data_IF_639443518555
#
_entry.id   IF_639443518555
#
_cell.length_a   1.000
_cell.length_b   1.000
_cell.length_c   1.000
_cell.angle_alpha   90.00
_cell.angle_beta   90.00
_cell.angle_gamma   90.00
#
_symmetry.space_group_name_H-M   'P 1'
#
loop_
_entity.id
_entity.type
_entity.pdbx_description
1 polymer ?
#
# COMPACT_ATOMS: atom_id res chain seq x y z
N UNK A 1 -17.01 7.66 -17.29
CA UNK A 1 -16.07 6.07 -18.06
C UNK A 1 -15.45 6.53 -19.25
N UNK A 2 -14.25 7.36 -19.20
CA UNK A 2 -13.11 7.77 -20.46
C UNK A 2 -12.58 6.13 -20.22
N UNK A 3 -12.88 5.58 -21.45
CA UNK A 3 -11.83 4.32 -21.84
C UNK A 3 -11.08 5.17 -22.39
N UNK A 4 -9.77 5.35 -21.93
CA UNK A 4 -8.43 6.08 -22.64
C UNK A 4 -8.44 4.31 -23.34
N UNK A 5 -7.81 4.81 -24.20
CA UNK A 5 -7.45 3.78 -25.61
C UNK A 5 -6.07 4.01 -25.31
N UNK A 6 -5.61 2.99 -24.43
CA UNK A 6 -3.96 2.75 -24.29
C UNK A 6 -3.09 1.53 -25.22
N UNK A 7 -3.92 1.74 -26.60
CA UNK A 7 -3.41 0.94 -27.72
C UNK A 7 -1.62 0.66 -28.20
N UNK A 8 -1.24 2.13 -27.56
CA UNK A 8 -0.15 2.16 -27.78
C UNK A 8 0.63 1.45 -26.89
N UNK A 9 0.60 1.74 -25.77
CA UNK A 9 1.28 0.68 -24.39
C UNK A 9 0.68 -0.92 -24.93
N UNK A 10 -0.31 -1.29 -25.12
CA UNK A 10 -0.40 -2.64 -25.26
C UNK A 10 0.10 -2.90 -26.06
N UNK A 11 0.43 -2.23 -27.68
CA UNK A 11 1.71 -2.84 -28.63
C UNK A 11 2.91 -2.76 -28.28
N UNK A 12 3.48 -1.60 -27.45
CA UNK A 12 4.66 -1.84 -27.15
C UNK A 12 5.16 -2.80 -25.91
N UNK A 13 3.87 -3.10 -24.79
CA UNK A 13 4.32 -4.72 -24.56
C UNK A 13 4.24 -6.12 -25.23
N UNK A 14 3.50 -5.72 -26.40
CA UNK A 14 3.45 -7.05 -27.01
C UNK A 14 4.99 -6.89 -27.58
N UNK A 15 5.78 -5.93 -27.87
CA UNK A 15 6.99 -6.39 -28.91
C UNK A 15 7.99 -6.52 -27.67
N UNK A 16 8.16 -6.23 -26.13
CA UNK A 16 8.80 -6.43 -25.15
C UNK A 16 8.50 -7.29 -24.89
N UNK A 17 7.21 -8.28 -25.34
CA UNK A 17 6.99 -9.88 -24.97
C UNK A 17 8.07 -10.79 -26.02
N UNK A 18 8.04 -10.11 -27.09
CA UNK A 18 8.78 -10.64 -28.00
C UNK A 18 10.35 -10.28 -27.92
N UNK A 19 10.29 -10.30 -26.62
CA UNK A 19 11.85 -10.46 -26.22
C UNK A 19 12.95 -9.52 -27.29
N UNK A 20 12.44 -8.06 -28.06
CA UNK A 20 13.38 -6.79 -28.82
C UNK A 20 14.24 -6.51 -27.48
N UNK A 21 15.36 -6.72 -27.97
CA UNK A 21 16.39 -5.88 -26.77
C UNK A 21 16.31 -4.37 -26.37
N UNK A 22 16.07 -3.77 -27.74
CA UNK A 22 15.91 -2.35 -27.67
C UNK A 22 14.13 -1.74 -26.71
N UNK A 23 13.55 -2.80 -27.21
CA UNK A 23 12.16 -2.67 -26.48
C UNK A 23 12.23 -2.50 -24.59
N UNK A 24 12.88 -3.92 -24.52
CA UNK A 24 13.20 -4.21 -23.35
C UNK A 24 14.35 -2.88 -22.80
N UNK A 25 15.18 -2.72 -23.48
CA UNK A 25 16.06 -1.33 -22.44
C UNK A 25 15.31 -0.58 -22.27
N UNK A 26 14.19 -0.04 -23.23
CA UNK A 26 13.28 1.53 -23.31
C UNK A 26 11.87 0.83 -21.86
N UNK A 27 11.94 -0.09 -22.05
CA UNK A 27 10.97 -0.74 -20.95
C UNK A 27 11.21 -0.12 -19.51
N UNK A 28 12.97 -0.88 -19.28
CA UNK A 28 13.95 -0.46 -18.55
C UNK A 28 13.95 1.24 -18.22
N UNK A 29 14.33 1.83 -19.05
CA UNK A 29 15.12 3.24 -18.92
C UNK A 29 13.93 4.04 -18.30
N UNK A 30 12.44 3.80 -19.04
CA UNK A 30 11.08 4.54 -19.01
C UNK A 30 10.57 4.57 -18.17
N UNK A 31 10.36 3.29 -17.45
CA UNK A 31 9.80 3.31 -16.02
C UNK A 31 10.11 3.09 -14.83
N UNK A 32 11.98 2.52 -14.95
CA UNK A 32 12.61 2.28 -13.43
C UNK A 32 12.63 3.72 -12.60
N UNK A 33 13.00 4.57 -13.10
CA UNK A 33 12.41 5.76 -12.38
C UNK A 33 11.81 6.27 -11.16
N UNK A 34 10.71 6.06 -12.28
CA UNK A 34 9.18 6.16 -11.46
C UNK A 34 8.54 5.16 -10.73
N UNK A 35 9.04 4.07 -10.81
CA UNK A 35 8.47 2.75 -9.94
C UNK A 35 9.87 2.53 -8.91
N UNK A 36 11.09 3.18 -8.63
CA UNK A 36 11.80 3.29 -7.61
C UNK A 36 11.30 4.18 -6.60
N UNK A 37 10.80 5.51 -7.21
CA UNK A 37 10.44 6.43 -6.66
C UNK A 37 9.45 6.06 -5.89
N UNK A 38 8.35 5.16 -6.25
CA UNK A 38 6.96 4.87 -5.66
C UNK A 38 7.21 4.17 -4.53
N UNK A 39 8.00 3.03 -4.44
CA UNK A 39 8.48 1.88 -4.08
C UNK A 39 9.63 2.72 -2.34
N UNK A 40 10.10 3.67 -2.59
CA UNK A 40 10.66 4.29 -1.95
C UNK A 40 10.14 5.57 -0.89
N UNK A 41 9.11 5.93 -1.80
CA UNK A 41 7.82 6.75 -1.03
C UNK A 41 6.84 6.12 0.17
N UNK A 42 6.60 4.66 -0.61
CA UNK A 42 6.04 3.84 0.38
C UNK A 42 6.55 2.79 1.40
N UNK A 43 8.14 3.48 1.70
CA UNK A 43 8.73 2.96 2.83
C UNK A 43 9.72 1.49 2.19
N UNK A 44 10.20 1.01 1.09
CA UNK A 44 11.18 0.44 0.79
C UNK A 44 12.18 1.18 0.94
N UNK A 45 13.08 0.29 1.39
CA UNK A 45 15.06 0.86 1.44
C UNK A 45 15.02 0.66 -0.37
N UNK A 46 16.92 1.29 -0.41
CA UNK A 46 17.41 1.26 -1.80
C UNK A 46 17.02 -0.21 -2.10
N UNK A 47 17.69 -0.59 -1.32
CA UNK A 47 18.17 -2.52 -1.68
C UNK A 47 17.28 -2.94 -1.76
N UNK A 48 15.80 -3.07 -1.28
CA UNK A 48 14.25 -4.05 -1.39
C UNK A 48 13.44 -3.27 -2.68
N UNK A 49 14.03 -2.16 -2.94
CA UNK A 49 13.36 -1.19 -4.42
C UNK A 49 14.24 -1.73 -5.60
N UNK A 50 15.13 -1.80 -5.41
CA UNK A 50 16.45 -2.75 -6.39
C UNK A 50 16.25 -3.67 -6.33
N UNK A 51 15.91 -5.04 -5.55
CA UNK A 51 15.49 -6.11 -5.49
C UNK A 51 14.45 -6.42 -6.29
N UNK A 52 13.03 -5.74 -6.14
CA UNK A 52 12.23 -5.58 -7.01
C UNK A 52 11.69 -5.65 -8.03
N UNK A 53 12.39 -4.59 -8.05
CA UNK A 53 12.34 -3.92 -9.83
C UNK A 53 13.34 -4.93 -10.47
N UNK A 54 14.36 -5.65 -10.19
CA UNK A 54 15.17 -6.72 -10.51
C UNK A 54 14.83 -7.85 -10.93
N UNK A 55 13.56 -8.26 -10.03
CA UNK A 55 12.47 -9.48 -10.03
C UNK A 55 11.51 -9.62 -10.98
N UNK A 56 10.88 -7.91 -11.14
CA UNK A 56 9.92 -7.42 -11.95
C UNK A 56 10.19 -7.61 -13.38
N UNK A 57 11.20 -7.21 -13.82
CA UNK A 57 11.68 -7.00 -14.95
C UNK A 57 12.50 -8.32 -15.49
N UNK A 58 12.59 -9.18 -15.02
CA UNK A 58 12.81 -10.72 -15.17
C UNK A 58 11.72 -11.62 -15.49
N UNK A 59 10.30 -11.38 -14.38
CA UNK A 59 8.97 -11.41 -14.11
C UNK A 59 8.30 -11.34 -15.77
N UNK A 60 8.36 -10.28 -15.99
CA UNK A 60 7.68 -9.17 -17.26
C UNK A 60 7.68 -9.85 -18.06
N UNK A 61 8.97 -10.43 -18.96
CA UNK A 61 9.80 -11.17 -19.66
C UNK A 61 9.74 -12.26 -19.94
N UNK A 62 9.89 -12.62 -19.44
CA UNK A 62 10.73 -14.27 -19.39
C UNK A 62 9.49 -15.52 -19.09
N UNK A 63 9.39 -16.41 -19.91
CA UNK A 63 8.40 -17.41 -19.34
C UNK A 63 9.18 -18.80 -18.48
N UNK A 64 8.83 -18.57 -17.60
CA UNK A 64 9.41 -19.45 -16.33
C UNK A 64 8.26 -20.39 -16.71
N UNK A 65 9.03 -21.74 -16.49
CA UNK A 65 8.45 -23.14 -16.75
C UNK A 65 6.97 -22.98 -15.90
N UNK A 66 7.03 -22.63 -15.21
CA UNK A 66 6.20 -22.72 -14.01
C UNK A 66 5.16 -21.16 -14.21
N UNK A 67 5.23 -20.06 -14.77
CA UNK A 67 4.32 -18.74 -14.37
C UNK A 67 4.35 -18.46 -16.05
N UNK A 68 3.79 -17.43 -17.07
CA UNK A 68 3.21 -16.52 -17.95
C UNK A 68 4.22 -15.21 -17.48
N UNK A 69 4.56 -14.86 -18.48
CA UNK A 69 5.25 -13.38 -18.21
C UNK A 69 4.12 -12.32 -17.42
N UNK A 70 4.80 -11.83 -17.10
CA UNK A 70 3.61 -10.85 -16.46
C UNK A 70 2.73 -9.37 -17.52
N UNK A 71 3.72 -9.26 -18.30
CA UNK A 71 3.12 -8.44 -19.23
C UNK A 71 1.80 -9.05 -20.32
N UNK A 72 2.14 -10.85 -19.97
CA UNK A 72 0.82 -11.41 -20.95
C UNK A 72 -0.52 -10.91 -20.39
N UNK A 73 -0.23 -10.32 -19.34
CA UNK A 73 -1.69 -10.10 -18.20
C UNK A 73 -1.90 -8.27 -18.68
N UNK A 74 -1.59 -7.92 -19.23
CA UNK A 74 -1.66 -6.47 -19.54
C UNK A 74 -2.35 -6.75 -20.72
N UNK A 75 -4.02 -6.00 -20.69
CA UNK A 75 -4.99 -5.55 -21.85
C UNK A 75 -4.86 -4.49 -21.96
N UNK A 76 -4.38 -3.37 -21.76
CA UNK A 76 -4.68 -1.86 -21.96
C UNK A 76 -5.79 -1.37 -21.24
N UNK A 77 -6.40 -1.69 -20.36
CA UNK A 77 -7.32 -1.51 -19.80
C UNK A 77 -6.99 -0.23 -19.11
N UNK A 78 -5.15 0.15 -18.56
CA UNK A 78 -4.99 1.20 -17.90
C UNK A 78 -3.75 1.71 -18.77
N UNK A 79 -3.00 2.68 -18.22
CA UNK A 79 -1.65 3.21 -18.82
C UNK A 79 -0.66 2.28 -18.06
N UNK A 80 0.46 1.57 -19.19
CA UNK A 80 1.77 0.24 -18.81
C UNK A 80 2.22 0.84 -17.32
N UNK A 81 2.50 2.15 -17.25
CA UNK A 81 2.99 2.74 -15.83
C UNK A 81 1.86 1.87 -14.51
N UNK A 82 0.71 2.28 -14.96
CA UNK A 82 -0.39 2.07 -13.92
C UNK A 82 -0.29 0.70 -13.31
N UNK A 83 -0.24 -0.17 -14.21
CA UNK A 83 -0.25 -1.60 -14.28
C UNK A 83 1.07 -2.06 -13.73
N UNK A 84 2.58 -1.86 -14.00
CA UNK A 84 3.92 -1.82 -13.66
C UNK A 84 4.22 -1.72 -12.32
N UNK A 85 3.35 -0.25 -11.85
CA UNK A 85 3.27 -0.09 -10.03
C UNK A 85 2.10 -0.91 -9.35
N UNK A 86 1.02 -1.15 -9.97
CA UNK A 86 0.69 -2.24 -9.49
C UNK A 86 0.94 -3.62 -8.95
N UNK A 87 1.81 -4.11 -10.33
CA UNK A 87 2.72 -5.32 -10.07
C UNK A 87 4.04 -5.34 -8.92
N UNK A 88 4.58 -4.15 -8.79
CA UNK A 88 5.67 -3.62 -7.72
C UNK A 88 5.09 -3.48 -6.40
N UNK A 89 4.10 -2.75 -6.49
CA UNK A 89 3.37 -2.88 -4.72
C UNK A 89 2.91 -4.44 -4.55
N UNK A 90 2.01 -5.09 -5.14
CA UNK A 90 1.65 -6.46 -4.82
C UNK A 90 2.74 -6.96 -4.39
N UNK A 91 3.94 -7.31 -5.38
CA UNK A 91 5.56 -8.07 -4.76
C UNK A 91 6.31 -7.21 -3.17
N UNK A 92 6.28 -5.84 -3.45
CA UNK A 92 6.85 -5.52 -1.81
C UNK A 92 5.75 -5.54 -0.81
N UNK A 93 3.94 -5.42 -0.96
CA UNK A 93 3.02 -6.31 -0.07
C UNK A 93 3.96 -7.58 0.28
N UNK A 94 4.02 -8.58 -0.66
CA UNK A 94 3.74 -9.97 -0.67
C UNK A 94 5.71 -9.95 0.03
N UNK A 95 6.69 -9.47 -0.28
CA UNK A 95 8.09 -9.43 0.47
C UNK A 95 7.64 -9.18 2.17
N UNK A 96 7.04 -7.69 2.58
CA UNK A 96 6.53 -7.51 3.91
C UNK A 96 5.91 -8.53 4.57
N UNK A 97 4.92 -9.23 4.34
CA UNK A 97 4.14 -10.23 4.58
C UNK A 97 4.97 -11.37 4.40
N UNK A 98 6.00 -12.24 4.60
CA UNK A 98 6.88 -13.02 4.23
C UNK A 98 7.88 -13.11 4.94
N UNK A 99 8.15 -11.20 5.25
CA UNK A 99 9.12 -11.13 6.61
C UNK A 99 8.35 -10.57 7.49
N UNK A 100 7.28 -10.56 7.92
CA UNK A 100 6.17 -10.46 9.33
C UNK A 100 5.97 -12.00 9.71
N UNK A 101 5.67 -12.68 8.84
CA UNK A 101 5.70 -14.35 9.11
C UNK A 101 6.76 -15.03 9.72
N UNK A 102 8.20 -14.57 8.90
CA UNK A 102 9.39 -14.79 9.32
C UNK A 102 9.85 -14.00 11.20
N UNK A 103 9.31 -12.98 11.19
CA UNK A 103 9.89 -12.31 12.08
C UNK A 103 9.26 -13.19 13.72
N UNK A 104 8.04 -13.17 13.40
CA UNK A 104 7.00 -13.48 14.23
C UNK A 104 7.25 -15.04 14.57
N UNK A 105 7.79 -16.44 13.32
CA UNK A 105 8.62 -17.53 13.68
C UNK A 105 9.76 -17.43 15.09
N UNK A 106 10.31 -16.03 14.36
CA UNK A 106 11.81 -15.99 14.69
C UNK A 106 11.76 -15.52 16.77
N UNK A 107 10.74 -14.70 16.49
CA UNK A 107 10.55 -13.83 18.17
C UNK A 107 9.59 -15.17 19.36
N UNK A 108 9.36 -16.11 18.23
CA UNK A 108 8.41 -17.78 19.17
C UNK A 108 9.19 -18.39 19.29
N UNK A 109 10.70 -18.30 18.76
CA UNK A 109 11.82 -19.10 18.91
C UNK A 109 13.09 -18.60 20.07
N UNK A 110 12.77 -17.03 20.33
CA UNK A 110 13.92 -16.56 20.86
C UNK A 110 13.47 -15.74 22.05
N UNK A 111 12.81 -16.06 23.33
CA UNK A 111 12.85 -15.16 24.43
C UNK A 111 14.11 -14.26 24.57
N UNK A 112 14.41 -13.39 24.93
CA UNK A 112 15.29 -12.25 25.17
C UNK A 112 16.36 -12.30 24.20
N UNK A 113 15.60 -11.13 23.23
CA UNK A 113 16.63 -9.61 22.66
C UNK A 113 15.73 -9.01 22.41
N UNK A 114 15.23 -7.55 22.86
CA UNK A 114 15.06 -7.02 22.01
C UNK A 114 16.26 -5.57 21.66
N UNK A 115 15.90 -5.34 20.15
CA UNK A 115 16.68 -4.02 19.31
C UNK A 115 15.30 -3.07 19.59
N UNK A 116 15.48 -1.82 20.25
CA UNK A 116 14.79 -0.54 19.75
C UNK A 116 15.46 -0.40 18.54
N UNK A 117 14.21 -0.09 17.79
CA UNK A 117 14.39 0.84 16.16
C UNK A 117 15.13 2.00 16.31
N UNK A 118 15.98 2.44 16.11
CA UNK A 118 16.38 4.00 16.10
C UNK A 118 15.65 4.53 15.22
N UNK A 119 15.24 5.78 15.91
CA UNK A 119 14.17 6.86 14.94
C UNK A 119 15.01 7.44 13.72
N UNK A 120 14.93 6.86 12.68
CA UNK A 120 15.16 7.31 11.51
C UNK A 120 15.10 8.67 10.92
N UNK A 121 15.68 9.72 11.26
CA UNK A 121 15.90 10.59 10.40
C UNK A 121 14.49 11.24 9.29
N UNK A 122 14.20 12.28 9.34
CA UNK A 122 12.70 12.56 8.38
C UNK A 122 13.45 12.97 7.19
N UNK A 123 13.63 11.94 6.03
CA UNK A 123 14.32 12.18 4.70
C UNK A 123 13.32 13.69 3.75
N UNK A 124 14.57 14.49 3.98
CA UNK A 124 13.72 15.95 3.21
C UNK A 124 12.81 15.52 1.88
N UNK A 125 11.87 15.91 1.55
CA UNK A 125 11.44 15.56 0.16
C UNK A 125 11.88 16.28 -1.06
N UNK A 126 12.01 15.66 -1.67
CA UNK A 126 12.61 16.59 -3.05
C UNK A 126 11.40 17.06 -3.86
N UNK A 127 11.38 18.05 -4.64
CA UNK A 127 10.10 18.46 -5.69
C UNK A 127 10.01 17.58 -6.50
N UNK A 128 10.91 16.37 -7.18
CA UNK A 128 10.59 15.62 -8.66
C UNK A 128 8.81 14.82 -8.12
N UNK A 129 8.50 14.00 -6.86
CA UNK A 129 7.94 13.37 -6.36
C UNK A 129 6.12 13.76 -7.23
N UNK A 130 5.79 14.42 -7.83
CA UNK A 130 4.43 14.73 -8.38
C UNK A 130 4.10 13.34 -8.94
N UNK A 131 5.08 12.51 -9.24
CA UNK A 131 4.22 11.03 -10.27
C UNK A 131 3.85 10.25 -9.58
N UNK A 132 4.40 10.44 -7.75
CA UNK A 132 4.33 9.11 -6.90
C UNK A 132 2.79 9.23 -6.29
N UNK A 133 2.22 10.35 -6.46
CA UNK A 133 1.33 10.92 -5.74
C UNK A 133 -0.12 9.92 -5.78
N UNK A 134 0.01 9.33 -6.78
CA UNK A 134 -1.14 8.37 -7.49
C UNK A 134 -1.93 7.39 -6.39
N UNK A 135 -0.71 6.40 -5.43
CA UNK A 135 -1.31 5.58 -4.94
C UNK A 135 -1.65 5.89 -3.70
N UNK A 136 -0.30 6.63 -3.28
CA UNK A 136 -0.43 7.04 -1.73
C UNK A 136 -1.97 8.05 -1.63
N UNK A 137 -1.97 9.19 -2.48
CA UNK A 137 -3.37 9.64 -3.20
C UNK A 137 -4.67 8.84 -2.99
N UNK A 138 -5.13 7.63 -3.62
CA UNK A 138 -5.49 7.10 -3.54
C UNK A 138 -5.59 6.25 -2.56
N UNK A 139 -5.30 5.93 -1.54
CA UNK A 139 -5.21 5.36 -0.14
C UNK A 139 -5.44 6.67 0.45
N UNK A 140 -5.22 7.80 0.88
CA UNK A 140 -5.42 8.45 1.50
C UNK A 140 -6.85 9.21 1.07
N UNK A 141 -7.17 9.51 -0.11
CA UNK A 141 -8.45 9.19 -0.53
C UNK A 141 -9.56 8.40 -0.34
N UNK A 142 -9.49 7.38 -0.01
CA UNK A 142 -9.83 5.61 0.34
C UNK A 142 -10.49 5.72 1.49
N UNK A 143 -8.91 6.35 2.72
CA UNK A 143 -9.67 6.41 3.86
C UNK A 143 -10.35 7.62 4.15
N UNK A 144 -10.15 8.37 3.36
CA UNK A 144 -11.56 9.56 4.16
C UNK A 144 -12.30 9.19 3.78
N UNK A 145 -12.37 9.05 2.78
CA UNK A 145 -14.18 8.57 2.35
C UNK A 145 -14.49 7.17 3.12
N UNK A 146 -14.08 6.75 3.58
CA UNK A 146 -14.43 5.27 4.96
C UNK A 146 -14.87 6.34 5.98
N UNK A 147 -13.90 7.34 6.48
CA UNK A 147 -14.06 7.89 7.92
C UNK A 147 -15.50 8.47 7.38
N UNK A 148 -16.05 9.60 6.32
CA UNK A 148 -16.62 10.06 6.11
C UNK A 148 -18.18 9.41 5.93
N UNK A 149 -18.70 8.01 5.73
CA UNK A 149 -19.34 7.41 6.14
C UNK A 149 -19.13 6.51 7.19
N UNK A 150 -18.23 6.70 8.30
CA UNK A 150 -18.47 6.20 9.58
C UNK A 150 -19.21 6.98 10.60
N UNK A 151 -20.43 6.05 10.86
CA UNK A 151 -21.29 6.97 11.96
C UNK A 151 -20.65 7.71 12.84
N UNK A 152 -21.40 9.05 12.95
CA UNK A 152 -20.60 10.12 13.75
C UNK A 152 -20.39 9.70 15.38
N UNK A 153 -21.26 9.16 15.79
CA UNK A 153 -20.94 8.63 17.49
C UNK A 153 -19.96 7.77 17.27
N UNK A 154 -19.53 6.98 16.63
CA UNK A 154 -18.42 6.20 16.47
C UNK A 154 -16.84 6.87 15.97
N UNK A 155 -17.24 7.84 15.08
CA UNK A 155 -16.12 8.64 15.27
C UNK A 155 -15.78 9.57 16.43
N UNK A 156 -16.66 9.82 17.03
CA UNK A 156 -15.85 10.71 18.44
C UNK A 156 -15.73 9.69 19.35
N UNK A 157 -15.74 8.28 19.32
CA UNK A 157 -15.38 7.26 20.17
C UNK A 157 -13.94 7.02 20.22
N UNK A 158 -13.87 6.81 18.46
CA UNK A 158 -12.24 7.20 18.01
C UNK A 158 -11.48 7.81 18.46
N UNK A 159 -11.55 9.46 18.21
CA UNK A 159 -11.35 10.43 18.29
C UNK A 159 -10.94 10.58 19.84
N UNK A 160 -12.00 10.23 20.70
CA UNK A 160 -11.67 10.42 22.12
C UNK A 160 -10.47 9.72 22.61
N UNK A 161 -10.73 8.16 21.91
CA UNK A 161 -9.29 7.12 22.34
C UNK A 161 -8.53 7.14 21.92
N UNK A 162 -7.95 7.47 20.39
CA UNK A 162 -7.07 7.26 19.72
C UNK A 162 -6.59 9.25 19.53
N UNK A 163 -6.91 9.83 19.41
CA UNK A 163 -6.42 11.57 19.29
C UNK A 163 -5.89 11.92 20.63
N UNK A 164 -7.14 11.69 21.83
CA UNK A 164 -7.31 12.29 23.05
C UNK A 164 -6.62 11.19 23.85
N UNK A 165 -6.17 9.98 23.93
CA UNK A 165 -5.69 9.26 24.65
C UNK A 165 -6.77 8.58 26.04
N UNK A 166 -7.90 8.81 25.49
CA UNK A 166 -8.61 8.66 26.45
C UNK A 166 -9.05 6.74 26.76
N UNK A 167 -8.88 6.06 27.78
CA UNK A 167 -9.48 5.02 28.00
C UNK A 167 -10.90 4.43 27.59
N UNK A 168 -10.97 3.34 27.13
CA UNK A 168 -12.19 3.02 26.78
C UNK A 168 -13.05 3.43 28.42
N UNK A 169 -12.80 2.87 29.29
CA UNK A 169 -13.52 2.96 30.61
C UNK A 169 -13.67 4.44 30.81
N UNK A 170 -12.85 5.27 30.74
CA UNK A 170 -13.24 7.09 30.95
C UNK A 170 -14.78 7.27 29.56
N UNK A 171 -14.10 6.78 28.45
CA UNK A 171 -15.16 7.39 27.48
C UNK A 171 -17.06 6.65 27.98
N UNK A 172 -16.92 5.16 28.48
CA UNK A 172 -18.22 4.25 28.87
C UNK A 172 -18.35 5.46 30.23
N UNK A 173 -17.93 5.62 31.44
CA UNK A 173 -18.32 7.00 31.96
C UNK A 173 -18.64 8.09 31.41
N UNK A 174 -18.12 8.62 30.78
CA UNK A 174 -19.01 9.71 30.50
C UNK A 174 -20.45 9.73 29.56
N UNK A 175 -20.32 8.40 28.78
CA UNK A 175 -21.50 8.53 28.10
C UNK A 175 -22.62 7.67 29.07
N UNK A 176 -22.65 7.21 30.01
CA UNK A 176 -22.86 6.57 30.87
C UNK A 176 -23.47 5.04 30.55
N UNK A 177 -23.00 4.39 29.86
CA UNK A 177 -22.81 3.13 29.29
C UNK A 177 -21.90 1.92 29.96
N UNK A 178 -21.96 0.90 29.86
CA UNK A 178 -20.54 -0.06 30.18
C UNK A 178 -19.56 -0.05 29.05
N UNK A 179 -18.16 -0.68 29.91
CA UNK A 179 -16.95 -0.50 28.91
C UNK A 179 -17.25 -1.48 27.71
N UNK A 180 -17.77 -2.89 27.62
CA UNK A 180 -17.99 -3.18 26.42
C UNK A 180 -18.69 -3.42 25.56
N UNK A 181 -19.40 -2.12 26.21
CA UNK A 181 -20.11 -1.17 25.02
C UNK A 181 -19.61 -0.26 24.26
N UNK A 182 -18.60 0.27 24.66
CA UNK A 182 -17.94 0.99 23.69
C UNK A 182 -16.57 0.02 22.89
N UNK A 183 -15.88 -0.83 24.01
CA UNK A 183 -15.22 -2.07 23.05
C UNK A 183 -15.76 -2.54 21.84
N UNK A 184 -17.08 -2.68 21.68
CA UNK A 184 -17.97 -3.19 20.40
C UNK A 184 -17.86 -1.96 19.46
N UNK A 185 -18.21 -0.89 19.81
CA UNK A 185 -18.39 0.10 19.04
C UNK A 185 -17.08 0.67 18.26
N UNK A 186 -16.09 0.47 19.08
CA UNK A 186 -14.47 0.67 18.62
C UNK A 186 -14.29 -0.42 17.20
N UNK A 187 -14.29 -1.63 18.05
CA UNK A 187 -14.23 -2.57 17.47
C UNK A 187 -14.84 -2.58 15.57
N UNK A 188 -16.64 -2.19 15.46
CA UNK A 188 -17.32 -2.21 14.75
C UNK A 188 -16.98 -1.00 14.21
N UNK A 189 -16.59 0.01 13.98
CA UNK A 189 -15.61 1.46 13.69
C UNK A 189 -14.42 0.90 12.77
N UNK A 190 -13.72 -0.18 13.41
CA UNK A 190 -12.62 -0.54 13.10
C UNK A 190 -12.76 -1.14 11.71
N UNK A 191 -13.71 -2.43 11.45
CA UNK A 191 -14.14 -3.16 11.16
C UNK A 191 -14.61 -2.51 9.53
N UNK A 192 -15.11 -1.69 9.89
CA UNK A 192 -16.03 -0.48 8.91
C UNK A 192 -15.27 0.08 7.80
N UNK A 193 -14.15 0.81 9.02
CA UNK A 193 -13.13 1.54 7.42
C UNK A 193 -12.21 0.51 7.12
N UNK A 194 -11.86 -0.53 7.52
CA UNK A 194 -11.29 -1.17 7.05
C UNK A 194 -12.03 -1.58 5.86
N UNK A 195 -12.72 -1.90 5.93
CA UNK A 195 -13.58 -2.77 4.88
C UNK A 195 -14.05 -1.96 3.67
N UNK A 196 -14.36 -0.32 4.12
CA UNK A 196 -14.87 0.66 3.18
C UNK A 196 -13.75 1.16 2.54
N UNK A 197 -12.88 1.12 3.34
CA UNK A 197 -11.46 1.50 2.76
C UNK A 197 -10.82 0.68 1.93
N UNK A 198 -10.70 -0.38 2.00
CA UNK A 198 -10.29 -1.58 1.20
C UNK A 198 -11.08 -1.56 -0.39
N UNK A 199 -12.53 -1.73 0.08
CA UNK A 199 -13.81 -1.74 -0.93
C UNK A 199 -13.36 -0.47 -2.12
N UNK A 200 -12.59 1.18 -1.82
CA UNK A 200 -12.51 1.89 -2.43
C UNK A 200 -11.31 2.10 -3.02
N UNK A 201 -10.01 1.43 -2.50
CA UNK A 201 -9.01 1.07 -3.30
C UNK A 201 -9.06 0.27 -4.53
N UNK A 202 -9.89 -0.74 -3.89
CA UNK A 202 -10.12 -2.02 -4.88
C UNK A 202 -11.48 -1.00 -5.95
N UNK A 203 -12.06 -0.34 -6.29
CA UNK A 203 -12.72 0.00 -7.14
C UNK A 203 -11.78 0.75 -7.68
N UNK A 204 -10.73 1.82 -7.05
CA UNK A 204 -9.71 2.79 -7.79
C UNK A 204 -8.87 1.75 -8.76
N UNK A 205 -8.36 0.78 -7.97
CA UNK A 205 -7.45 0.02 -8.51
C UNK A 205 -7.55 -1.56 -8.45
N UNK A 206 -8.30 -2.26 -9.11
CA UNK A 206 -9.22 -3.59 -9.08
C UNK A 206 -7.90 -4.75 -9.13
N UNK A 207 -6.44 -4.10 -9.66
CA UNK A 207 -4.97 -5.10 -9.44
C UNK A 207 -4.74 -4.99 -8.36
N UNK A 208 -4.77 -4.03 -7.75
CA UNK A 208 -4.07 -3.98 -6.30
C UNK A 208 -4.16 -5.10 -5.43
N UNK A 209 -4.17 -6.20 -4.59
CA UNK A 209 -4.09 -6.79 -3.81
C UNK A 209 -3.77 -6.36 -2.36
N UNK A 210 -4.39 -5.66 -1.49
CA UNK A 210 -4.08 -5.41 -0.61
C UNK A 210 -4.78 -5.59 0.56
N UNK A 211 -4.58 -5.90 1.76
CA UNK A 211 -5.37 -7.16 3.04
C UNK A 211 -5.16 -5.15 3.49
N UNK A 212 -6.08 -5.23 5.01
CA UNK A 212 -5.98 -4.30 5.90
C UNK A 212 -4.53 -4.29 6.69
N UNK A 213 -4.00 -4.90 6.85
CA UNK A 213 -2.50 -5.46 7.54
C UNK A 213 -1.80 -4.55 6.53
N UNK A 214 -1.57 -4.78 5.72
CA UNK A 214 -0.57 -4.05 4.73
C UNK A 214 -0.97 -2.71 4.54
N UNK A 215 -2.10 -2.31 4.61
CA UNK A 215 -2.60 -0.90 4.39
C UNK A 215 -2.05 0.02 5.76
N UNK A 216 -2.16 -1.01 6.67
CA UNK A 216 -1.73 -0.22 8.19
C UNK A 216 -0.03 0.11 8.17
N UNK A 217 0.62 -0.78 7.09
CA UNK A 217 2.05 -0.92 6.90
C UNK A 217 2.74 -0.10 6.08
N UNK A 218 2.28 0.02 5.06
CA UNK A 218 2.10 1.33 3.61
C UNK A 218 1.65 2.51 4.13
N UNK A 219 1.17 2.54 4.80
CA UNK A 219 0.14 4.12 5.74
C UNK A 219 1.81 4.82 6.44
N UNK A 220 2.02 3.68 7.56
CA UNK A 220 3.03 3.68 8.56
C UNK A 220 4.32 4.26 7.85
N UNK A 221 4.73 3.63 6.93
CA UNK A 221 5.98 3.22 6.08
C UNK A 221 6.11 4.71 5.01
N UNK A 222 4.67 5.24 4.62
CA UNK A 222 4.12 6.80 4.40
C UNK A 222 4.35 7.65 4.65
N UNK A 223 4.50 7.35 6.46
CA UNK A 223 4.02 8.56 7.32
C UNK A 223 2.62 9.40 7.02
N UNK A 224 1.59 8.36 6.86
CA UNK A 224 0.21 8.35 6.97
C UNK A 224 -0.14 8.03 8.42
N UNK A 225 -0.04 8.98 9.07
CA UNK A 225 -0.53 8.72 10.36
C UNK A 225 -1.95 8.40 10.59
N UNK A 226 -2.98 7.37 10.95
CA UNK A 226 -4.52 7.29 10.52
C UNK A 226 -4.99 8.21 11.50
N UNK A 227 -4.23 8.87 12.92
CA UNK A 227 -5.15 9.22 13.88
C UNK A 227 -3.78 10.67 14.47
N UNK A 228 -2.89 10.87 13.88
CA UNK A 228 -2.52 12.40 13.85
C UNK A 228 -2.83 13.34 13.77
N UNK A 229 -2.67 14.37 14.57
CA UNK A 229 -3.32 15.18 15.04
C UNK A 229 -2.82 16.05 13.79
N UNK A 230 -3.47 16.92 13.05
CA UNK A 230 -2.83 17.90 11.79
C UNK A 230 -2.81 19.06 12.41
N UNK A 231 -1.23 19.69 12.25
CA UNK A 231 -0.91 20.87 13.43
C UNK A 231 -1.63 22.06 12.54
#
# INVERSE_FOLDING_TARGET
MVQGNHSVDLDFAKDCLSQHPAALAQLREQYTPSLRGMLISTGASESEAEDILASLWTDCTVDHSTRRPRLERYWGQCSLLTFLKTVCMNEFVDRRRRDGRWRRIVQDSSQDIYPTPDPASPATRSPSDLADDSLIAIMRSALLTAFDHCPPQQMVILQLVFIHGMTQRQVAKIWGCHEAKISRMLDSAMDQIAADTLRSIKLADPWLNIQWEDFLELCDGAGLSLFSENP
#
